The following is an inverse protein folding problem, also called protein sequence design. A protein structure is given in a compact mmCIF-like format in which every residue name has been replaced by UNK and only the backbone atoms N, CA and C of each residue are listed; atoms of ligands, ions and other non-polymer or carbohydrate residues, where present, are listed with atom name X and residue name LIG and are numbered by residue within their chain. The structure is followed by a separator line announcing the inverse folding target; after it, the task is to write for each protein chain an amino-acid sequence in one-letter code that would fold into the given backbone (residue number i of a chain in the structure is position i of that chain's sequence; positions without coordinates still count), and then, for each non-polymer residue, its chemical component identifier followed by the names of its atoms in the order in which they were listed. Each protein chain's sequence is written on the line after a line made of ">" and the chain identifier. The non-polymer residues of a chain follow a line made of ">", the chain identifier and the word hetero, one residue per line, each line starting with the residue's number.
data_IF_138902702113
#
_entry.id   IF_138902702113
#
_cell.length_a   1.000
_cell.length_b   1.000
_cell.length_c   1.000
_cell.angle_alpha   90.00
_cell.angle_beta   90.00
_cell.angle_gamma   90.00
#
_symmetry.space_group_name_H-M   'P 1'
#
loop_
_entity.id
_entity.type
_entity.pdbx_description
1 polymer ?
#
# COMPACT_ATOMS: atom_id res chain seq x y z
N UNK A 1 -3.36 10.76 8.34
CA UNK A 1 -2.46 10.00 8.75
C UNK A 1 -2.97 8.82 9.26
N UNK A 2 -1.62 8.25 9.48
CA UNK A 2 -2.01 6.59 9.87
C UNK A 2 -0.54 5.76 10.36
N UNK A 3 -0.72 4.83 11.28
CA UNK A 3 0.39 3.73 11.66
C UNK A 3 -0.34 2.69 12.01
N UNK A 4 0.44 1.14 12.13
CA UNK A 4 0.30 0.12 12.11
C UNK A 4 0.44 -0.47 13.16
N UNK A 5 -0.02 -1.46 14.01
CA UNK A 5 -0.03 -2.48 14.46
C UNK A 5 0.00 -3.91 14.45
N UNK A 6 1.08 -4.84 13.98
CA UNK A 6 0.72 -5.56 13.20
C UNK A 6 1.96 -6.83 13.54
N UNK A 7 1.52 -8.25 12.94
CA UNK A 7 2.42 -9.14 12.80
C UNK A 7 2.61 -9.39 11.52
N UNK A 8 2.29 -9.08 10.82
CA UNK A 8 2.05 -8.42 8.98
C UNK A 8 3.57 -7.84 8.41
N UNK A 9 4.45 -8.74 7.82
CA UNK A 9 5.51 -7.65 6.98
C UNK A 9 5.03 -7.15 5.97
N UNK A 10 3.91 -7.00 5.35
CA UNK A 10 3.42 -6.18 4.38
C UNK A 10 2.70 -4.62 5.31
N UNK A 11 2.30 -4.73 6.29
CA UNK A 11 2.49 -3.29 6.57
C UNK A 11 3.60 -2.94 7.18
N UNK A 12 4.33 -3.54 7.52
CA UNK A 12 6.64 -3.29 7.90
C UNK A 12 6.65 -2.99 6.67
N UNK A 13 6.24 -2.93 5.29
CA UNK A 13 7.09 -2.61 4.06
C UNK A 13 6.33 -1.41 3.95
N UNK A 14 5.06 -1.54 3.97
CA UNK A 14 4.01 -0.44 3.51
C UNK A 14 4.66 0.73 4.27
N UNK A 15 4.77 0.69 5.60
CA UNK A 15 5.53 1.62 6.47
C UNK A 15 6.84 2.16 5.61
N UNK A 16 7.78 1.35 5.32
CA UNK A 16 9.02 1.70 4.78
C UNK A 16 8.40 2.50 3.79
N UNK A 17 8.10 1.96 2.60
CA UNK A 17 7.31 2.61 1.12
C UNK A 17 7.00 4.04 1.39
N UNK A 18 6.13 3.90 2.07
CA UNK A 18 5.74 5.55 2.54
C UNK A 18 6.66 6.80 3.49
N UNK A 19 7.86 6.16 3.63
CA UNK A 19 9.12 6.97 4.55
C UNK A 19 8.71 6.56 5.93
N UNK A 20 7.77 6.17 6.13
CA UNK A 20 7.63 6.44 8.01
C UNK A 20 8.12 4.70 8.81
N UNK A 21 9.32 4.65 8.31
CA UNK A 21 9.52 3.13 9.25
C UNK A 21 9.00 3.35 10.76
N UNK A 22 9.08 4.17 11.79
CA UNK A 22 8.81 4.81 12.84
C UNK A 22 7.20 4.50 13.15
N UNK A 23 6.30 4.69 12.29
CA UNK A 23 5.34 4.57 12.27
C UNK A 23 4.12 2.85 12.45
N UNK A 24 5.01 2.05 12.84
CA UNK A 24 4.57 0.67 13.16
C UNK A 24 5.12 0.53 13.99
N UNK A 25 4.34 -0.68 14.47
CA UNK A 25 4.59 -1.18 16.30
C UNK A 25 4.61 -3.22 16.05
N UNK A 26 5.28 -4.01 16.29
CA UNK A 26 5.12 -4.97 16.53
C UNK A 26 3.81 -5.56 17.55
N UNK A 27 3.00 -6.51 17.61
CA UNK A 27 2.03 -6.87 18.36
C UNK A 27 2.47 -7.49 19.95
N UNK A 28 4.23 -7.95 19.71
CA UNK A 28 4.62 -8.15 20.56
C UNK A 28 5.76 -7.30 21.01
N UNK A 29 5.75 -6.23 20.88
CA UNK A 29 6.81 -5.39 21.50
C UNK A 29 6.47 -4.89 22.93
N UNK A 30 7.73 -5.28 23.86
CA UNK A 30 7.46 -5.04 24.96
C UNK A 30 6.51 -3.46 25.06
N UNK A 31 6.15 -3.29 26.22
CA UNK A 31 5.55 -1.81 26.38
C UNK A 31 4.72 -1.31 25.40
N UNK A 32 3.47 -2.28 24.60
CA UNK A 32 3.16 -2.14 23.43
C UNK A 32 2.13 -0.99 23.57
N UNK A 33 1.44 -0.94 25.24
CA UNK A 33 0.61 -0.30 25.39
C UNK A 33 0.78 1.67 25.48
N UNK A 34 2.42 1.82 26.10
CA UNK A 34 3.04 3.11 26.30
C UNK A 34 3.12 3.69 24.61
N UNK A 35 4.11 2.41 23.89
CA UNK A 35 4.36 3.05 22.21
C UNK A 35 3.21 3.43 21.65
N UNK A 36 2.07 2.39 21.62
CA UNK A 36 0.61 2.95 20.99
C UNK A 36 0.22 4.28 21.51
N UNK A 37 0.38 4.53 22.61
CA UNK A 37 -0.06 6.47 23.03
C UNK A 37 1.04 7.17 22.32
N UNK A 38 2.58 6.96 22.50
CA UNK A 38 3.21 7.72 21.71
C UNK A 38 3.34 7.75 19.95
N UNK A 39 2.39 7.37 19.26
CA UNK A 39 2.25 6.92 18.28
C UNK A 39 0.84 7.70 17.90
N UNK A 40 0.37 7.44 18.40
CA UNK A 40 -1.05 8.13 18.48
C UNK A 40 -1.07 9.85 18.92
N UNK A 41 -0.23 9.95 19.50
CA UNK A 41 0.33 11.00 20.05
C UNK A 41 0.91 12.21 19.14
N UNK A 42 1.56 11.23 18.34
CA UNK A 42 2.54 11.83 17.08
C UNK A 42 1.68 11.64 15.64
N UNK A 43 1.20 10.80 15.75
CA UNK A 43 -0.21 10.96 14.24
C UNK A 43 -1.26 12.50 14.79
N UNK A 44 -1.44 13.01 15.62
CA UNK A 44 -2.20 14.02 15.77
C UNK A 44 -1.44 14.76 15.52
N UNK A 45 -0.09 14.99 16.13
CA UNK A 45 1.09 15.93 15.74
C UNK A 45 1.41 16.32 14.43
N UNK A 46 1.60 15.20 13.68
CA UNK A 46 2.10 15.38 12.79
C UNK A 46 1.20 15.22 11.54
N UNK A 47 -0.39 15.00 11.91
CA UNK A 47 -1.47 14.47 11.29
C UNK A 47 -1.27 15.01 9.60
N UNK A 48 -0.96 16.31 9.05
CA UNK A 48 -1.11 17.14 7.69
C UNK A 48 0.16 16.22 6.74
N UNK A 49 0.90 16.75 7.39
CA UNK A 49 2.66 16.36 6.92
C UNK A 49 2.17 14.43 6.41
N UNK A 50 2.03 13.51 7.43
CA UNK A 50 2.33 12.62 7.25
C UNK A 50 0.80 12.02 6.15
N UNK A 51 -0.39 12.74 6.42
CA UNK A 51 -1.22 12.84 5.69
C UNK A 51 -1.00 12.79 3.59
N UNK A 52 0.07 13.73 3.42
CA UNK A 52 0.48 14.05 2.43
C UNK A 52 1.81 13.41 1.85
N UNK A 53 2.84 12.82 2.85
CA UNK A 53 3.50 11.54 2.59
C UNK A 53 2.82 10.10 2.26
N UNK A 54 1.77 9.91 2.81
CA UNK A 54 1.08 8.68 2.23
C UNK A 54 0.48 8.91 0.87
N UNK A 55 -0.02 10.22 0.79
CA UNK A 55 -0.36 10.65 -0.58
C UNK A 55 0.39 10.28 -1.65
N UNK A 56 1.45 10.93 -1.46
CA UNK A 56 2.92 11.02 -2.48
C UNK A 56 3.13 9.41 -2.83
N UNK A 57 2.86 8.24 -2.41
CA UNK A 57 3.00 6.88 -2.75
C UNK A 57 2.14 6.14 -3.10
N UNK A 58 0.89 6.89 -3.10
CA UNK A 58 -0.71 5.28 -3.42
C UNK A 58 -0.28 5.31 -5.02
N UNK A 59 0.17 6.67 -6.12
CA UNK A 59 0.04 6.11 -7.60
C UNK A 59 1.12 5.37 -7.45
N UNK A 60 2.32 5.07 -7.06
CA UNK A 60 3.37 3.71 -6.91
C UNK A 60 2.98 2.85 -6.57
N UNK A 61 2.25 2.28 -5.43
CA UNK A 61 1.95 0.91 -4.88
C UNK A 61 0.52 0.85 -6.05
N UNK A 62 -0.06 1.32 -6.10
CA UNK A 62 -1.04 1.43 -7.30
C UNK A 62 -0.57 0.70 -8.32
N UNK A 63 0.38 1.30 -9.14
CA UNK A 63 1.15 0.89 -9.83
C UNK A 63 2.09 -0.80 -9.86
N UNK A 64 2.43 -0.68 -8.43
CA UNK A 64 3.33 -1.94 -8.28
C UNK A 64 1.99 -2.77 -8.24
N UNK A 65 1.16 -2.59 -7.26
CA UNK A 65 -0.69 -3.57 -7.61
C UNK A 65 -0.71 -4.11 -9.06
N UNK A 66 -0.92 -3.11 -10.22
CA UNK A 66 -1.14 -3.61 -11.69
C UNK A 66 0.11 -4.68 -12.21
N UNK A 67 1.02 -3.97 -11.10
CA UNK A 67 2.13 -5.00 -12.28
C UNK A 67 2.30 -6.27 -11.21
N UNK A 68 2.05 -6.32 -10.14
CA UNK A 68 1.91 -7.66 -9.52
C UNK A 68 1.07 -8.63 -10.83
N UNK A 69 -0.57 -7.83 -10.81
CA UNK A 69 -1.31 -8.49 -11.69
C UNK A 69 -0.63 -9.22 -13.43
N UNK A 70 0.19 -8.25 -13.49
CA UNK A 70 0.66 -8.77 -15.16
C UNK A 70 1.70 -10.19 -14.90
N UNK A 71 2.39 -10.07 -13.49
CA UNK A 71 3.42 -10.85 -13.38
C UNK A 71 2.59 -12.23 -13.02
N UNK A 72 1.86 -12.17 -12.59
CA UNK A 72 0.65 -13.50 -11.62
C UNK A 72 0.31 -14.08 -12.95
N UNK A 73 -0.37 -13.19 -13.89
CA UNK A 73 -1.11 -13.95 -15.49
C UNK A 73 -0.28 -14.45 -16.46
N UNK A 74 1.42 -13.93 -16.21
CA UNK A 74 2.39 -14.74 -17.15
C UNK A 74 2.70 -15.97 -16.20
N UNK A 75 2.73 -16.04 -14.69
CA UNK A 75 3.06 -16.78 -14.27
C UNK A 75 1.66 -17.80 -14.33
N UNK A 76 0.70 -17.48 -14.20
CA UNK A 76 -0.13 -18.86 -14.57
C UNK A 76 -0.14 -19.24 -15.63
N UNK A 77 -0.36 -18.10 -17.11
CA UNK A 77 -0.24 -19.07 -18.43
C UNK A 77 0.72 -19.90 -18.34
N UNK A 78 2.06 -19.53 -17.67
CA UNK A 78 3.34 -20.88 -17.64
C UNK A 78 2.87 -22.34 -17.49
N UNK A 79 1.93 -22.19 -15.71
CA UNK A 79 1.84 -23.33 -15.32
C UNK A 79 0.69 -24.17 -15.68
N UNK A 80 -0.29 -23.11 -16.52
CA UNK A 80 -1.63 -24.08 -16.60
C UNK A 80 -2.01 -22.99 -18.20
N UNK A 81 -1.33 -23.66 -19.24
CA UNK A 81 -2.05 -22.83 -20.29
C UNK A 81 -3.33 -23.15 -20.71
N UNK A 82 -3.95 -24.03 -19.98
CA UNK A 82 -5.20 -24.12 -20.51
C UNK A 82 -6.82 -23.39 -19.80
N UNK A 83 -5.81 -22.32 -18.73
CA UNK A 83 -6.76 -21.27 -17.92
C UNK A 83 -7.12 -20.26 -18.98
N UNK A 84 -8.30 -20.02 -18.94
CA UNK A 84 -8.99 -18.60 -19.96
C UNK A 84 -8.27 -17.82 -19.17
N UNK A 85 -7.73 -16.95 -20.21
CA UNK A 85 -7.06 -15.54 -19.99
C UNK A 85 -7.99 -14.55 -20.29
N UNK A 86 -7.64 -13.31 -19.28
CA UNK A 86 -8.40 -11.88 -20.22
C UNK A 86 -7.63 -11.23 -20.57
N UNK A 87 -8.02 -11.19 -22.07
CA UNK A 87 -7.19 -10.20 -22.82
C UNK A 87 -7.02 -8.96 -22.50
N UNK A 88 -6.30 -8.41 -22.01
CA UNK A 88 -5.96 -6.76 -21.12
C UNK A 88 -4.89 -6.36 -22.24
N UNK A 89 -4.76 -5.10 -21.97
CA UNK A 89 -3.17 -4.20 -22.00
C UNK A 89 -1.85 -4.66 -21.03
N UNK A 90 -1.23 -4.75 -21.67
CA UNK A 90 0.04 -4.73 -20.70
C UNK A 90 0.75 -3.61 -19.70
N UNK A 91 -0.47 -2.69 -19.26
CA UNK A 91 -0.36 -1.83 -19.01
C UNK A 91 -0.69 -2.16 -17.02
N UNK A 92 0.00 -1.23 -15.86
CA UNK A 92 -0.43 -1.76 -14.90
C UNK A 92 -2.06 -1.21 -14.40
N UNK A 93 -2.57 -0.09 -14.93
CA UNK A 93 -3.91 0.91 -14.82
C UNK A 93 -5.05 -0.42 -15.47
N UNK A 94 -4.73 -1.33 -16.76
CA UNK A 94 -5.76 -2.44 -17.24
C UNK A 94 -5.67 -3.59 -16.07
N UNK A 95 -4.85 -3.76 -15.17
CA UNK A 95 -4.65 -4.48 -14.04
C UNK A 95 -5.58 -4.45 -12.63
N UNK A 96 -5.60 -2.82 -12.83
CA UNK A 96 -6.67 -2.43 -11.44
C UNK A 96 -7.70 -2.50 -11.14
N UNK A 97 -7.93 -3.47 -10.21
CA UNK A 97 -10.05 -2.61 -10.29
C UNK A 97 -10.59 -1.50 -10.10
N UNK A 98 -11.61 -0.80 -10.61
CA UNK A 98 -12.13 0.42 -10.60
C UNK A 98 -11.79 0.85 -9.28
N UNK A 99 -11.53 2.28 -9.82
CA UNK A 99 -10.77 3.18 -8.85
C UNK A 99 -11.96 3.92 -8.18
N UNK A 100 -11.95 4.04 -6.72
CA UNK A 100 -13.40 4.92 -6.39
C UNK A 100 -12.73 6.62 -6.39
N UNK A 101 -14.01 7.25 -6.55
CA UNK A 101 -13.77 8.74 -7.15
C UNK A 101 -12.60 9.56 -5.69
N UNK A 102 -12.41 8.68 -4.73
CA UNK A 102 -11.28 9.45 -3.49
C UNK A 102 -9.78 8.91 -4.36
N UNK A 103 -9.40 7.58 -4.55
CA UNK A 103 -8.47 7.54 -5.09
C UNK A 103 -8.47 7.94 -6.64
N UNK A 104 -9.28 8.30 -7.32
CA UNK A 104 -9.21 8.84 -8.23
C UNK A 104 -8.44 10.17 -8.09
N UNK A 105 -9.29 11.30 -7.55
CA UNK A 105 -8.55 12.40 -6.75
C UNK A 105 -7.15 12.34 -6.69
N UNK A 106 -7.01 11.18 -5.69
CA UNK A 106 -5.85 11.15 -4.75
C UNK A 106 -4.56 10.60 -6.03
N UNK A 107 -4.68 10.22 -6.79
CA UNK A 107 -4.32 9.89 -8.95
C UNK A 107 -3.90 10.98 -9.00
N UNK A 108 -4.72 11.96 -9.09
CA UNK A 108 -5.07 13.14 -9.71
C UNK A 108 -3.71 13.91 -9.26
N UNK A 109 -3.75 14.06 -8.03
CA UNK A 109 -3.32 15.14 -6.84
C UNK A 109 -1.95 14.56 -7.12
N UNK A 110 -1.70 13.61 -7.12
CA UNK A 110 0.18 12.55 -6.46
C UNK A 110 0.57 12.26 -7.99
N UNK A 111 0.04 11.73 -8.82
CA UNK A 111 0.16 10.85 -10.17
C UNK A 111 0.98 11.48 -11.01
#
# INVERSE_FOLDING_TARGET
>A
ASAGVTMDERIRNLMNDRGHPELFLEVDDEDLGEKTLEILLRLERDQERIREDIGRVIPQQLALMGQMGIDFMDELTRVYPELPRRDLPRTWEAHLPSLSPSLQGLMEKYG
#
